data_IF_605465212066
#
_entry.id   IF_605465212066
#
_cell.length_a   1.000
_cell.length_b   1.000
_cell.length_c   1.000
_cell.angle_alpha   90.00
_cell.angle_beta   90.00
_cell.angle_gamma   90.00
#
_symmetry.space_group_name_H-M   'P 1'
#
loop_
_entity.id
_entity.type
_entity.pdbx_description
1 polymer ?
#
# COMPACT_ATOMS: atom_id res chain seq x y z
N UNK A 1 4.36 -9.81 -15.41
CA UNK A 1 4.53 -8.43 -14.83
C UNK A 1 4.66 -9.28 -13.45
N UNK A 2 2.77 -9.55 -12.86
CA UNK A 2 2.39 -10.12 -11.75
C UNK A 2 3.71 -10.74 -11.01
N UNK A 3 3.71 -12.10 -11.84
CA UNK A 3 4.59 -13.45 -11.29
C UNK A 3 6.15 -12.28 -10.41
N UNK A 4 6.73 -11.73 -11.09
CA UNK A 4 7.37 -10.29 -11.03
C UNK A 4 7.98 -10.12 -9.10
N UNK A 5 6.37 -9.64 -9.26
CA UNK A 5 5.77 -8.85 -8.04
C UNK A 5 5.96 -9.94 -6.64
N UNK A 6 5.30 -11.09 -6.92
CA UNK A 6 5.04 -11.95 -6.09
C UNK A 6 6.22 -12.50 -5.83
N UNK A 7 7.37 -13.13 -6.59
CA UNK A 7 8.79 -13.54 -6.47
C UNK A 7 9.53 -12.00 -5.32
N UNK A 8 8.71 -11.16 -5.37
CA UNK A 8 9.77 -9.60 -4.61
C UNK A 8 9.25 -9.54 -3.57
N UNK A 9 8.07 -9.98 -2.67
CA UNK A 9 6.96 -10.09 -1.84
C UNK A 9 6.73 -11.29 -1.42
N UNK A 10 7.68 -12.29 -1.11
CA UNK A 10 6.61 -13.71 -1.33
C UNK A 10 6.53 -13.94 -0.12
N UNK A 11 6.29 -13.46 1.05
CA UNK A 11 5.94 -13.36 2.05
C UNK A 11 4.05 -12.92 2.14
N UNK A 12 4.16 -12.02 1.09
CA UNK A 12 2.39 -11.72 0.66
C UNK A 12 1.85 -12.45 0.27
N UNK A 13 0.77 -12.75 0.56
CA UNK A 13 -0.23 -14.08 -0.16
C UNK A 13 -1.17 -12.83 -1.03
N UNK A 14 -1.07 -12.68 -2.23
CA UNK A 14 -1.76 -11.93 -3.30
C UNK A 14 -3.11 -12.61 -3.71
N UNK A 15 -3.06 -13.84 -3.92
CA UNK A 15 -3.96 -14.90 -4.08
C UNK A 15 -5.30 -14.38 -3.38
N UNK A 16 -5.25 -13.47 -1.96
CA UNK A 16 -6.56 -13.04 -1.93
C UNK A 16 -6.71 -11.11 -1.93
N UNK A 17 -6.14 -10.65 -2.99
CA UNK A 17 -6.06 -9.70 -2.79
C UNK A 17 -7.62 -8.96 -3.79
N UNK A 18 -7.88 -8.30 -3.72
CA UNK A 18 -9.08 -7.61 -4.95
C UNK A 18 -8.77 -7.21 -6.30
N UNK A 19 -9.32 -7.13 -6.99
CA UNK A 19 -8.99 -7.40 -8.42
C UNK A 19 -8.18 -5.83 -8.81
N UNK A 20 -7.36 -5.87 -9.89
CA UNK A 20 -6.85 -4.77 -10.02
C UNK A 20 -7.57 -3.64 -10.53
N UNK A 21 -7.15 -2.31 -9.84
CA UNK A 21 -7.81 -0.77 -10.47
C UNK A 21 -7.24 0.00 -11.20
N UNK A 22 -7.61 0.38 -12.21
CA UNK A 22 -6.40 1.35 -13.36
C UNK A 22 -7.03 2.31 -13.00
N UNK A 23 -6.42 3.64 -12.75
CA UNK A 23 -7.19 4.77 -12.30
C UNK A 23 -6.24 5.81 -12.75
N UNK A 24 -6.42 6.52 -14.30
CA UNK A 24 -5.99 7.76 -14.82
C UNK A 24 -6.27 8.81 -14.47
N UNK A 25 -5.54 9.84 -13.86
CA UNK A 25 -5.46 11.67 -13.92
C UNK A 25 -4.74 12.36 -15.02
N UNK A 26 -5.52 13.07 -15.41
CA UNK A 26 -5.60 14.65 -16.16
C UNK A 26 -5.61 15.27 -15.39
N UNK A 27 -4.88 16.26 -16.07
CA UNK A 27 -4.41 17.44 -15.40
C UNK A 27 -5.07 17.91 -14.64
N UNK A 28 -4.90 18.54 -13.56
CA UNK A 28 -5.86 18.96 -12.17
C UNK A 28 -6.71 17.81 -11.65
N UNK A 29 -6.67 16.64 -12.25
CA UNK A 29 -6.25 15.54 -11.76
C UNK A 29 -5.88 15.06 -10.37
N UNK A 30 -7.11 14.83 -9.03
CA UNK A 30 -6.24 14.54 -8.08
C UNK A 30 -6.98 13.18 -6.88
N UNK A 31 -6.21 12.91 -5.78
CA UNK A 31 -7.06 11.97 -5.27
C UNK A 31 -7.32 12.67 -4.07
N UNK A 32 -7.99 12.58 -2.90
CA UNK A 32 -8.32 13.55 -1.79
C UNK A 32 -7.35 12.67 -0.21
N UNK A 33 -6.99 12.75 0.15
CA UNK A 33 -6.31 12.30 1.34
C UNK A 33 -7.26 11.83 2.30
N UNK A 34 -6.94 9.78 2.14
CA UNK A 34 -7.86 8.81 3.02
C UNK A 34 -6.87 7.85 2.95
N UNK A 35 -7.89 6.73 3.63
CA UNK A 35 -6.98 6.00 4.23
C UNK A 35 -7.66 4.49 3.32
N UNK A 36 -6.71 3.19 3.05
CA UNK A 36 -7.34 2.18 2.25
C UNK A 36 -8.39 1.34 3.46
N UNK A 37 -8.06 1.38 4.28
CA UNK A 37 -8.66 0.43 5.37
C UNK A 37 -10.14 0.57 4.93
N UNK A 38 -11.27 0.22 5.18
CA UNK A 38 -12.53 -0.09 5.04
C UNK A 38 -13.15 0.34 6.53
N UNK A 39 -13.32 1.25 6.47
CA UNK A 39 -14.43 1.79 7.89
C UNK A 39 -15.79 1.56 7.99
N UNK A 40 -16.18 0.46 8.87
CA UNK A 40 -17.31 0.06 9.34
C UNK A 40 -17.41 0.42 10.62
N UNK A 41 -19.09 0.76 10.70
CA UNK A 41 -19.81 1.12 12.32
C UNK A 41 -19.45 0.30 13.17
N UNK A 42 -19.98 -0.79 12.81
CA UNK A 42 -19.91 -2.44 13.62
C UNK A 42 -19.63 -3.81 12.68
N UNK A 43 -19.55 -4.79 13.43
CA UNK A 43 -18.95 -5.55 12.61
C UNK A 43 -20.44 -6.29 11.99
N UNK A 44 -21.93 -6.13 12.03
CA UNK A 44 -22.60 -6.18 11.54
C UNK A 44 -23.19 -5.71 10.16
N UNK A 45 -21.74 -4.33 9.80
CA UNK A 45 -22.09 -3.95 8.36
C UNK A 45 -20.95 -4.59 7.37
N UNK A 46 -20.11 -5.26 8.12
CA UNK A 46 -18.74 -5.84 7.20
C UNK A 46 -19.79 -6.46 5.68
N UNK A 47 -19.20 -5.97 4.60
CA UNK A 47 -19.09 -6.98 3.61
C UNK A 47 -18.55 -8.44 3.40
N UNK A 48 -19.03 -9.25 2.82
CA UNK A 48 -18.84 -10.55 2.54
C UNK A 48 -17.50 -11.01 2.54
N UNK A 49 -16.58 -9.73 1.63
CA UNK A 49 -14.85 -9.61 1.49
C UNK A 49 -14.19 -9.44 2.87
N UNK A 50 -15.19 -8.57 3.71
CA UNK A 50 -14.40 -7.90 4.82
C UNK A 50 -14.56 -8.97 6.12
N UNK A 51 -15.69 -10.32 5.57
CA UNK A 51 -15.96 -10.78 6.50
C UNK A 51 -14.85 -12.20 6.38
N UNK A 52 -14.97 -12.84 5.16
CA UNK A 52 -14.29 -13.86 4.37
C UNK A 52 -12.60 -13.82 4.54
N UNK A 53 -12.18 -12.18 4.19
CA UNK A 53 -10.82 -12.36 3.80
C UNK A 53 -10.83 -11.16 4.94
N UNK A 54 -11.04 -10.27 5.81
CA UNK A 54 -10.48 -9.20 6.56
C UNK A 54 -10.72 -7.74 5.93
N UNK A 55 -10.16 -7.00 6.67
CA UNK A 55 -9.84 -5.43 5.65
C UNK A 55 -8.57 -5.98 4.88
N UNK A 56 -8.59 -4.74 4.07
CA UNK A 56 -7.17 -4.14 3.24
C UNK A 56 -6.10 -3.98 3.97
N UNK A 57 -5.51 -4.92 4.73
CA UNK A 57 -4.05 -4.81 5.53
C UNK A 57 -3.07 -3.72 4.39
N UNK A 58 -2.85 -4.30 3.15
CA UNK A 58 -1.83 -3.42 2.30
C UNK A 58 -2.53 -2.99 1.55
N UNK A 59 -1.73 -2.04 0.54
CA UNK A 59 -1.71 -1.80 -0.71
C UNK A 59 -0.33 -1.81 -1.49
N UNK A 60 -0.46 -2.17 -2.65
CA UNK A 60 0.46 -2.32 -3.76
C UNK A 60 -0.34 -1.28 -5.29
N UNK A 61 0.97 -0.22 -5.08
CA UNK A 61 0.36 0.80 -6.41
C UNK A 61 2.06 0.98 -7.27
N UNK A 62 1.44 0.19 -8.33
CA UNK A 62 1.88 0.23 -9.55
C UNK A 62 2.16 1.74 -10.31
N UNK A 63 3.17 1.85 -10.76
CA UNK A 63 2.58 3.27 -11.56
C UNK A 63 3.30 2.62 -13.00
N UNK A 64 2.46 2.59 -13.89
CA UNK A 64 2.15 2.53 -15.38
C UNK A 64 3.01 3.80 -15.71
N UNK A 65 2.30 5.09 -15.69
CA UNK A 65 3.03 6.14 -15.99
C UNK A 65 3.01 7.49 -15.41
N UNK A 66 3.99 7.98 -15.11
CA UNK A 66 4.01 9.04 -14.10
C UNK A 66 3.79 10.01 -15.37
N UNK A 67 2.84 11.23 -14.56
CA UNK A 67 2.36 12.19 -14.76
C UNK A 67 3.92 13.36 -15.36
N UNK A 68 3.96 13.84 -16.51
CA UNK A 68 5.32 14.74 -16.49
C UNK A 68 5.62 15.79 -15.92
N UNK A 69 4.46 16.61 -15.06
CA UNK A 69 4.51 17.26 -13.43
C UNK A 69 3.65 17.20 -12.71
N UNK A 70 3.48 17.29 -11.10
CA UNK A 70 3.23 16.73 -10.30
C UNK A 70 2.54 15.41 -10.21
N UNK A 71 1.64 14.60 -9.88
CA UNK A 71 1.07 13.48 -9.76
C UNK A 71 1.33 12.48 -8.39
N UNK A 72 1.95 12.88 -7.73
CA UNK A 72 2.96 12.31 -6.60
C UNK A 72 2.21 11.92 -5.59
N UNK A 73 2.56 10.44 -4.84
CA UNK A 73 1.68 10.06 -4.02
C UNK A 73 2.14 10.60 -3.00
N UNK A 74 1.46 11.46 -1.91
CA UNK A 74 1.75 11.95 -0.71
C UNK A 74 1.57 11.27 0.19
N UNK A 75 2.07 11.68 1.47
CA UNK A 75 1.93 10.64 2.87
C UNK A 75 1.95 11.69 4.01
N UNK A 76 1.17 12.77 4.09
CA UNK A 76 1.81 13.93 5.25
C UNK A 76 1.82 13.73 6.18
N UNK A 77 1.82 12.36 7.09
CA UNK A 77 1.91 11.52 8.45
C UNK A 77 3.32 11.33 8.90
N UNK A 78 4.28 11.97 7.20
CA UNK A 78 5.56 10.99 6.93
C UNK A 78 6.27 12.39 6.90
N UNK A 79 5.39 13.66 6.40
CA UNK A 79 6.46 14.84 5.58
C UNK A 79 6.78 13.90 4.47
N UNK A 80 6.06 13.24 3.19
CA UNK A 80 6.50 12.98 2.41
C UNK A 80 5.88 13.07 1.21
N UNK A 81 6.29 12.50 -0.06
CA UNK A 81 5.68 12.47 -1.60
C UNK A 81 6.50 11.98 -2.14
N UNK A 82 5.86 10.48 -2.80
CA UNK A 82 6.59 9.72 -3.74
C UNK A 82 6.40 10.23 -5.13
N UNK A 83 7.34 10.31 -5.62
CA UNK A 83 7.31 10.87 -7.31
C UNK A 83 7.53 9.22 -8.06
N UNK A 84 7.52 8.06 -8.55
CA UNK A 84 7.40 6.78 -8.88
C UNK A 84 7.75 7.22 -10.38
N UNK A 85 8.44 6.11 -10.96
CA UNK A 85 8.79 6.23 -12.44
C UNK A 85 8.00 5.15 -12.82
N UNK A 86 8.02 4.82 -14.12
CA UNK A 86 7.17 3.92 -15.07
C UNK A 86 8.02 2.49 -14.48
N UNK A 87 7.01 1.70 -14.20
CA UNK A 87 7.28 0.40 -13.78
C UNK A 87 7.94 0.38 -12.31
N UNK A 88 8.22 1.72 -11.16
CA UNK A 88 8.00 1.87 -9.96
C UNK A 88 7.00 1.16 -9.33
N UNK A 89 6.90 0.73 -8.16
CA UNK A 89 5.84 0.16 -7.04
C UNK A 89 6.01 0.65 -5.82
N UNK A 90 5.08 1.17 -5.23
CA UNK A 90 4.78 1.48 -4.25
C UNK A 90 3.72 -0.10 -3.22
N UNK A 91 4.25 -0.39 -1.88
CA UNK A 91 4.34 -1.55 -1.20
C UNK A 91 3.43 -0.46 -0.03
N UNK A 92 2.41 0.05 1.08
CA UNK A 92 2.42 0.15 2.33
C UNK A 92 1.20 -0.38 2.98
N UNK A 93 1.66 -0.60 4.19
CA UNK A 93 0.40 -1.21 5.35
C UNK A 93 -0.41 -0.42 5.95
N UNK A 94 -1.66 -1.32 5.85
CA UNK A 94 -2.85 0.22 6.43
C UNK A 94 -3.29 -0.14 7.99
N UNK A 95 -2.82 -1.24 8.21
CA UNK A 95 -3.05 -1.43 9.95
C UNK A 95 -2.06 -1.64 10.41
N UNK A 96 -2.05 -1.85 11.90
CA UNK A 96 -1.26 -2.79 13.03
C UNK A 96 -1.24 -4.12 13.06
N UNK A 97 -0.65 -5.36 12.88
CA UNK A 97 -0.42 -6.16 13.45
C UNK A 97 -1.87 -6.89 14.32
N UNK A 98 -1.77 -6.62 15.36
CA UNK A 98 -2.73 -6.31 16.51
C UNK A 98 -4.57 -6.62 16.10
N UNK A 99 -4.52 -6.36 14.54
CA UNK A 99 -5.74 -5.94 13.71
C UNK A 99 -6.34 -4.48 14.73
N UNK A 100 -5.85 -4.29 15.60
CA UNK A 100 -5.95 -2.72 16.45
C UNK A 100 -6.66 -1.27 15.34
N UNK A 101 -7.46 -1.17 14.77
CA UNK A 101 -8.22 -0.27 14.29
C UNK A 101 -8.33 1.06 15.58
N UNK A 102 -6.94 1.88 15.25
CA UNK A 102 -7.60 2.73 15.87
C UNK A 102 -8.41 3.91 14.53
N UNK A 103 -9.72 3.91 14.85
CA UNK A 103 -10.24 4.64 14.22
C UNK A 103 -10.31 5.98 14.47
N UNK A 104 -9.73 7.15 13.39
CA UNK A 104 -9.20 8.27 13.27
C UNK A 104 -9.98 8.61 11.86
N UNK A 105 -11.59 8.89 12.08
CA UNK A 105 -12.03 9.24 10.73
C UNK A 105 -11.35 10.69 10.55
N UNK A 106 -10.94 10.98 9.20
CA UNK A 106 -10.46 11.95 8.52
C UNK A 106 -10.91 11.62 7.00
N UNK A 107 -12.20 11.83 7.07
CA UNK A 107 -12.44 12.72 5.50
C UNK A 107 -12.14 13.60 5.37
N UNK A 108 -11.26 13.66 4.51
CA UNK A 108 -10.37 15.02 4.23
C UNK A 108 -11.01 15.07 2.76
N UNK A 109 -11.94 15.69 2.44
CA UNK A 109 -12.13 16.22 0.46
C UNK A 109 -11.26 16.97 0.59
N UNK A 110 -10.24 17.46 1.39
CA UNK A 110 -9.14 18.94 1.11
C UNK A 110 -8.38 18.20 0.10
N UNK A 111 -8.20 18.92 -1.03
CA UNK A 111 -6.97 18.42 -1.76
C UNK A 111 -5.37 18.09 -1.06
N UNK A 112 -4.70 17.31 -1.14
CA UNK A 112 -3.15 17.39 -0.33
C UNK A 112 -2.66 18.20 -0.23
N UNK A 113 -1.97 18.75 0.53
CA UNK A 113 -1.21 19.65 1.27
C UNK A 113 -0.39 20.21 -0.21
N UNK A 114 -0.24 21.27 -0.69
CA UNK A 114 0.27 21.71 -1.87
C UNK A 114 1.52 21.76 -1.64
N UNK A 115 2.21 22.32 -0.61
CA UNK A 115 3.70 22.67 -0.22
C UNK A 115 4.57 21.55 -0.13
N UNK A 116 3.98 19.96 0.85
CA UNK A 116 4.73 18.47 0.85
C UNK A 116 4.53 18.11 -1.05
N UNK A 117 3.48 18.54 -2.07
CA UNK A 117 3.72 18.22 -3.19
C UNK A 117 4.52 18.51 -3.92
N UNK A 118 4.76 20.19 -3.71
CA UNK A 118 6.01 20.74 -4.57
C UNK A 118 7.32 20.24 -4.08
N UNK A 119 7.50 20.29 -2.76
CA UNK A 119 8.88 19.85 -2.17
C UNK A 119 8.86 17.99 -1.67
N UNK A 120 8.85 17.54 -2.86
CA UNK A 120 9.16 15.85 -2.80
C UNK A 120 10.28 15.69 -1.37
N UNK A 121 9.76 14.73 -0.71
CA UNK A 121 11.19 14.50 0.25
C UNK A 121 11.30 13.17 -0.23
N UNK A 122 11.92 13.14 -1.00
CA UNK A 122 12.75 11.37 -1.81
C UNK A 122 12.96 10.74 -0.46
N UNK A 123 11.96 9.61 -0.30
CA UNK A 123 12.37 8.99 1.35
C UNK A 123 13.00 7.87 -0.16
N UNK A 124 14.18 7.31 0.32
CA UNK A 124 14.57 6.37 0.14
C UNK A 124 14.64 5.12 0.89
N UNK A 125 13.62 4.54 0.68
CA UNK A 125 12.80 3.14 1.53
C UNK A 125 14.39 2.51 1.85
N UNK A 126 14.44 2.45 2.68
CA UNK A 126 15.59 0.99 2.96
C UNK A 126 16.58 0.52 1.85
N UNK A 127 17.94 0.79 2.21
CA UNK A 127 19.30 0.16 2.00
C UNK A 127 19.40 -1.15 2.46
N UNK A 128 18.71 -2.45 1.81
CA UNK A 128 19.60 -3.50 2.04
C UNK A 128 18.78 -4.75 1.50
N UNK A 129 18.65 -5.03 -0.30
CA UNK A 129 18.27 -6.22 -0.26
C UNK A 129 16.93 -6.06 -1.20
N UNK A 130 16.76 -5.95 -2.35
CA UNK A 130 17.83 -6.85 -3.70
C UNK A 130 17.23 -6.27 -5.03
N UNK A 131 18.13 -5.52 -5.65
CA UNK A 131 18.16 -5.15 -7.10
C UNK A 131 18.47 -6.04 -7.84
N UNK A 132 17.61 -6.61 -8.50
CA UNK A 132 17.27 -6.79 -10.25
C UNK A 132 16.12 -6.12 -10.84
N UNK A 133 16.82 -5.54 -11.59
CA UNK A 133 16.11 -5.25 -12.68
C UNK A 133 14.56 -5.22 -13.30
N UNK A 134 14.35 -3.78 -12.92
CA UNK A 134 13.53 -3.07 -13.40
C UNK A 134 11.82 -2.48 -12.55
N UNK A 135 12.13 -3.24 -11.04
CA UNK A 135 10.75 -2.80 -10.41
C UNK A 135 11.58 -2.41 -9.21
N UNK A 136 11.26 -1.07 -8.92
CA UNK A 136 11.68 -0.56 -7.52
C UNK A 136 10.18 -0.64 -6.65
N UNK A 137 10.72 -1.34 -5.10
CA UNK A 137 9.62 -1.35 -4.15
C UNK A 137 9.72 -0.37 -3.43
N UNK A 138 9.11 0.43 -2.83
CA UNK A 138 8.77 1.24 -1.85
C UNK A 138 7.91 0.81 -0.91
N UNK A 139 8.13 0.53 0.28
CA UNK A 139 7.70 0.23 1.61
C UNK A 139 7.12 1.31 2.57
N UNK A 140 6.22 1.66 3.16
CA UNK A 140 5.62 2.12 3.80
C UNK A 140 4.88 1.71 5.34
N UNK A 141 5.59 1.79 6.69
CA UNK A 141 4.88 0.96 7.86
C UNK A 141 3.75 1.92 8.38
N UNK A 142 3.08 1.45 9.18
CA UNK A 142 2.16 1.55 9.88
C UNK A 142 1.42 3.20 9.90
N UNK A 143 0.33 3.61 11.10
CA UNK A 143 -0.63 4.27 10.83
C UNK A 143 -0.58 5.80 10.57
N UNK A 144 0.63 5.78 9.14
CA UNK A 144 1.06 7.05 8.95
C UNK A 144 1.23 6.63 7.34
N UNK A 145 -0.48 5.90 7.08
CA UNK A 145 -1.03 5.29 6.03
C UNK A 145 -1.88 6.35 5.34
N UNK A 146 -2.25 7.29 6.01
CA UNK A 146 -2.72 8.40 5.64
C UNK A 146 -2.42 9.25 3.98
N UNK A 147 -2.87 8.59 2.78
CA UNK A 147 -1.99 9.30 1.35
C UNK A 147 -3.62 10.03 0.58
N UNK A 148 -2.70 10.26 -0.31
CA UNK A 148 -3.75 10.93 -1.55
C UNK A 148 -2.63 11.02 -2.79
N UNK A 149 -3.37 11.55 -4.02
CA UNK A 149 -2.81 11.53 -4.83
C UNK A 149 -2.60 13.40 -5.02
N UNK A 150 -1.35 13.85 -5.20
CA UNK A 150 -1.07 15.00 -5.38
C UNK A 150 -1.62 15.55 -7.21
N UNK A 151 -1.99 16.17 -7.18
CA UNK A 151 -2.62 17.29 -8.08
C UNK A 151 -1.82 17.12 -9.18
N UNK A 152 -2.36 16.21 -10.56
CA UNK A 152 -1.23 16.23 -12.33
C UNK A 152 -1.34 17.94 -12.52
N UNK A 153 0.41 18.49 -12.73
CA UNK A 153 -0.10 19.90 -13.33
C UNK A 153 0.25 19.55 -15.18
N UNK A 154 0.63 18.85 -15.30
CA UNK A 154 1.18 18.75 -16.60
C UNK A 154 1.56 17.17 -17.40
N UNK A 155 0.59 16.89 -18.21
CA UNK A 155 0.31 15.38 -18.80
C UNK A 155 -0.45 14.51 -18.00
N UNK A 156 -0.50 13.00 -17.75
CA UNK A 156 -1.30 12.16 -17.42
C UNK A 156 -0.27 11.18 -16.56
N UNK A 157 -1.22 10.85 -15.32
CA UNK A 157 -0.46 9.77 -14.40
C UNK A 157 -1.90 8.44 -14.30
N UNK A 158 -1.07 7.70 -14.88
CA UNK A 158 -1.69 6.23 -14.89
C UNK A 158 -1.70 5.68 -13.61
N UNK A 159 -1.90 4.85 -13.03
CA UNK A 159 -1.57 3.97 -11.71
C UNK A 159 -2.58 2.21 -12.00
N UNK A 160 -1.50 1.58 -11.61
CA UNK A 160 -2.58 0.37 -11.23
C UNK A 160 -2.56 0.13 -9.82
N UNK A 161 -3.97 -0.22 -8.91
CA UNK A 161 -3.56 -0.57 -7.69
C UNK A 161 -4.45 -1.79 -7.10
N UNK A 162 -3.29 -2.43 -6.27
CA UNK A 162 -4.23 -3.70 -5.70
C UNK A 162 -4.60 -3.23 -3.96
N UNK A 163 -5.52 -3.37 -3.53
CA UNK A 163 -5.50 -3.56 -2.24
C UNK A 163 -5.54 -5.49 -2.04
N UNK A 164 -4.83 -5.43 -0.55
CA UNK A 164 -4.32 -6.76 -0.51
C UNK A 164 -5.49 -7.24 1.27
N UNK A 165 -5.95 -8.21 0.86
CA UNK A 165 -6.60 -8.86 2.32
C UNK A 165 -6.09 -9.55 3.61
N UNK A 166 -6.39 -9.15 4.68
CA UNK A 166 -5.74 -9.43 5.95
C UNK A 166 -5.71 -10.77 6.77
N UNK A 167 -6.76 -11.72 6.04
CA UNK A 167 -7.29 -12.88 6.69
C UNK A 167 -6.25 -14.21 5.77
N UNK A 168 -5.25 -14.94 6.86
CA UNK A 168 -3.97 -15.98 5.62
C UNK A 168 -2.62 -14.90 5.36
N UNK A 169 -2.49 -13.88 5.58
CA UNK A 169 -0.92 -13.50 5.71
C UNK A 169 -0.27 -14.02 6.91
N UNK A 170 1.00 -14.37 7.06
CA UNK A 170 1.78 -14.94 7.75
C UNK A 170 2.85 -13.72 8.29
N UNK A 171 2.58 -12.75 7.71
CA UNK A 171 3.41 -11.70 8.45
C UNK A 171 2.47 -10.72 9.28
N UNK A 172 0.92 -11.18 8.97
CA UNK A 172 0.14 -10.50 10.54
C UNK A 172 0.19 -11.66 11.77
N UNK A 173 0.45 -12.79 11.71
CA UNK A 173 0.95 -13.94 12.84
C UNK A 173 1.94 -13.53 14.03
N UNK A 174 2.90 -12.80 13.53
CA UNK A 174 3.69 -12.32 14.43
C UNK A 174 4.19 -11.00 14.67
N UNK A 175 3.90 -10.26 15.86
CA UNK A 175 4.05 -9.04 16.13
C UNK A 175 5.62 -8.64 16.15
N UNK A 176 6.27 -7.58 15.99
CA UNK A 176 7.89 -7.15 16.92
C UNK A 176 7.75 -6.84 18.34
N UNK A 177 8.36 -6.46 19.28
CA UNK A 177 7.84 -6.32 20.54
C UNK A 177 6.85 -4.94 20.81
N UNK A 178 6.71 -4.26 19.89
CA UNK A 178 5.68 -2.52 19.79
C UNK A 178 4.50 -3.50 19.49
N UNK A 179 4.22 -4.51 18.76
CA UNK A 179 3.20 -5.00 18.47
C UNK A 179 2.77 -4.70 16.92
N UNK A 180 4.06 -3.72 16.11
CA UNK A 180 4.16 -4.01 14.64
C UNK A 180 4.14 -5.69 14.09
N UNK A 181 4.25 -5.03 12.22
CA UNK A 181 4.18 -6.55 11.59
C UNK A 181 6.04 -6.45 11.50
N UNK A 182 6.48 -7.40 11.91
CA UNK A 182 7.53 -7.91 11.41
C UNK A 182 7.87 -8.18 9.86
N UNK A 183 8.36 -7.17 9.60
CA UNK A 183 8.63 -6.51 8.39
C UNK A 183 10.33 -7.17 7.33
N UNK A 184 10.65 -7.83 8.49
CA UNK A 184 12.01 -8.72 8.21
C UNK A 184 11.32 -10.11 7.70
N UNK A 185 10.52 -10.24 7.93
CA UNK A 185 9.59 -11.42 6.83
C UNK A 185 9.18 -11.01 5.51
N UNK A 186 9.16 -9.83 4.99
CA UNK A 186 8.59 -9.36 3.86
C UNK A 186 10.23 -9.84 3.17
N UNK A 187 10.97 -9.45 3.57
CA UNK A 187 12.45 -9.72 2.84
C UNK A 187 13.30 -10.82 3.13
N UNK A 188 12.96 -11.42 3.90
CA UNK A 188 13.13 -12.80 4.76
C UNK A 188 12.05 -13.96 5.17
N UNK A 189 11.64 -14.23 4.15
CA UNK A 189 10.63 -15.30 4.69
C UNK A 189 10.86 -16.70 5.14
N UNK A 190 10.24 -17.37 5.84
CA UNK A 190 10.58 -18.52 6.49
C UNK A 190 10.08 -19.41 5.26
N UNK A 191 11.52 -20.11 4.62
CA UNK A 191 10.98 -20.60 3.49
C UNK A 191 10.36 -22.03 3.62
N UNK A 192 10.33 -22.68 4.75
CA UNK A 192 9.43 -23.90 5.33
C UNK A 192 7.98 -23.30 5.12
N UNK A 193 6.97 -22.17 4.54
CA UNK A 193 5.84 -22.26 4.41
C UNK A 193 5.54 -21.96 3.04
N UNK A 194 6.31 -22.00 2.44
CA UNK A 194 6.01 -21.27 1.00
C UNK A 194 5.56 -22.87 0.50
N UNK A 195 4.36 -22.81 -0.50
CA UNK A 195 3.17 -23.85 -0.45
C UNK A 195 2.58 -24.42 0.50
N UNK A 196 2.62 -23.80 1.34
CA UNK A 196 1.67 -24.70 2.27
C UNK A 196 -0.14 -23.82 2.90
N UNK A 197 -0.82 -24.54 1.39
CA UNK A 197 -1.92 -24.21 2.31
C UNK A 197 -2.44 -23.98 3.75
N UNK A 198 -3.35 -23.28 4.01
CA UNK A 198 -3.47 -23.58 5.56
C UNK A 198 -4.59 -24.72 5.04
N UNK A 199 -4.51 -25.50 6.64
CA UNK A 199 -5.03 -26.65 6.59
C UNK A 199 -6.71 -25.99 6.38
N UNK A 200 -7.22 -26.41 5.91
CA UNK A 200 -8.88 -26.51 6.26
C UNK A 200 -9.31 -26.94 6.78
N UNK A 201 -10.40 -26.21 8.25
CA UNK A 201 -11.14 -26.35 9.42
C UNK A 201 -12.25 -25.99 9.18
#
# INVERSE_FOLDING_TARGET
>A
MFSRVKAMLPSVNFGISEPWEVLSYKPEGHYALHYDYLNYSSPEEWDSWRRDYGDRFATFLLMLQPATKGGGTVFPSVGATVMPSSGDALFWTNMKASEEIKVMAVFSKKPPPTETCKNPTVIEIFRNGVFREYLVIKIIQDLDSLHGGCAVWEGEKIAAVLWIRANGQDLLRSTDQNGRMDIKKLIRPRVEYFGMTTADN
#
